data_IF_006715735734
#
_entry.id   IF_006715735734
#
_cell.length_a   1.000
_cell.length_b   1.000
_cell.length_c   1.000
_cell.angle_alpha   90.00
_cell.angle_beta   90.00
_cell.angle_gamma   90.00
#
_symmetry.space_group_name_H-M   'P 1'
#
loop_
_entity.id
_entity.type
_entity.pdbx_description
1 polymer ?
#
# COMPACT_ATOMS: atom_id res chain seq x y z
N UNK A 1 5.86 4.33 -46.52
CA UNK A 1 4.90 3.66 -45.65
C UNK A 1 6.10 4.20 -44.34
N UNK A 2 6.35 4.58 -43.58
CA UNK A 2 7.54 4.44 -42.77
C UNK A 2 6.83 4.54 -40.93
N UNK A 3 7.49 3.72 -40.26
CA UNK A 3 7.70 3.35 -39.16
C UNK A 3 6.34 2.96 -38.30
N UNK A 4 6.51 1.83 -37.70
CA UNK A 4 5.84 1.34 -36.32
C UNK A 4 5.87 2.09 -35.08
N UNK A 5 4.98 3.17 -34.91
CA UNK A 5 4.94 3.95 -33.37
C UNK A 5 5.12 2.48 -32.28
N UNK A 6 6.72 2.36 -31.45
CA UNK A 6 6.60 1.76 -30.28
C UNK A 6 6.17 1.97 -29.44
N UNK A 7 5.16 1.30 -29.03
CA UNK A 7 4.31 1.64 -27.92
C UNK A 7 5.35 1.89 -26.94
N UNK A 8 5.39 2.98 -26.34
CA UNK A 8 5.70 3.96 -25.30
C UNK A 8 5.33 3.65 -24.05
N UNK A 9 5.01 2.04 -23.66
CA UNK A 9 4.40 2.36 -22.43
C UNK A 9 4.82 3.06 -21.28
N UNK A 10 3.73 4.04 -21.01
CA UNK A 10 3.92 5.64 -20.27
C UNK A 10 4.64 4.63 -19.13
N UNK A 11 6.14 4.36 -18.40
CA UNK A 11 6.38 4.36 -17.55
C UNK A 11 5.89 5.33 -16.56
N UNK A 12 4.86 4.98 -15.81
CA UNK A 12 4.74 6.16 -14.97
C UNK A 12 6.40 6.05 -13.79
N UNK A 13 6.44 7.56 -13.63
CA UNK A 13 7.48 7.13 -12.92
C UNK A 13 7.67 6.95 -11.11
N UNK A 14 8.43 6.62 -10.80
CA UNK A 14 7.99 5.81 -8.98
C UNK A 14 7.25 6.93 -8.06
N UNK A 15 7.72 8.15 -8.52
CA UNK A 15 6.51 9.21 -7.83
C UNK A 15 4.70 9.15 -8.24
N UNK A 16 4.93 9.11 -9.67
CA UNK A 16 3.49 8.76 -10.01
C UNK A 16 2.82 7.97 -9.73
N UNK A 17 3.52 6.51 -10.09
CA UNK A 17 2.93 5.58 -9.09
C UNK A 17 2.71 5.85 -7.80
N UNK A 18 3.39 6.30 -7.22
CA UNK A 18 2.76 6.27 -5.27
C UNK A 18 1.94 7.11 -5.30
N UNK A 19 2.12 8.31 -6.35
CA UNK A 19 0.40 9.29 -6.00
C UNK A 19 -0.63 8.86 -6.56
N UNK A 20 -0.82 7.51 -7.90
CA UNK A 20 -1.74 7.27 -7.54
C UNK A 20 -2.18 6.07 -6.36
N UNK A 21 -1.45 5.64 -6.25
CA UNK A 21 -1.60 4.51 -4.74
C UNK A 21 -1.93 5.08 -3.99
N UNK A 22 -1.32 6.53 -3.59
CA UNK A 22 -2.53 7.36 -2.61
C UNK A 22 -3.75 7.94 -2.98
N UNK A 23 -4.03 7.85 -4.21
CA UNK A 23 -5.32 8.30 -4.83
C UNK A 23 -6.73 7.06 -4.87
N UNK A 24 -5.61 5.89 -4.96
CA UNK A 24 -6.88 4.88 -4.50
C UNK A 24 -7.03 4.41 -3.33
N UNK A 25 -6.23 4.67 -2.27
CA UNK A 25 -6.57 4.24 -0.24
C UNK A 25 -7.53 5.59 -0.11
N UNK A 26 -6.90 6.90 -0.89
CA UNK A 26 -8.47 8.08 -0.32
C UNK A 26 -9.31 7.74 -1.08
N UNK A 27 -9.46 7.05 -2.15
CA UNK A 27 -10.81 6.70 -2.93
C UNK A 27 -11.67 5.51 -2.41
N UNK A 28 -10.62 4.44 -1.72
CA UNK A 28 -11.23 3.37 -0.96
C UNK A 28 -11.47 3.65 0.65
N UNK A 29 -11.22 4.65 0.86
CA UNK A 29 -11.55 6.06 2.42
C UNK A 29 -12.87 5.97 2.08
N UNK A 30 -12.69 7.00 0.91
CA UNK A 30 -14.32 7.38 0.65
C UNK A 30 -15.51 6.92 0.59
N UNK A 31 -15.25 5.12 -0.03
CA UNK A 31 -16.22 4.52 -0.35
C UNK A 31 -16.80 3.60 1.34
N UNK A 32 -15.62 3.91 2.15
CA UNK A 32 -15.76 3.26 3.59
C UNK A 32 -17.32 3.73 4.10
N UNK A 33 -18.04 2.85 4.23
CA UNK A 33 -19.68 2.65 5.03
C UNK A 33 -19.74 3.48 6.05
N UNK A 34 -20.42 5.01 5.77
CA UNK A 34 -20.52 5.85 7.18
C UNK A 34 -21.27 5.50 8.25
N UNK A 35 -21.67 4.35 8.12
CA UNK A 35 -23.09 3.56 9.14
C UNK A 35 -22.62 2.54 9.98
N UNK A 36 -21.34 1.62 10.16
CA UNK A 36 -20.72 1.56 10.67
C UNK A 36 -19.05 1.01 10.75
N UNK A 37 -18.59 0.83 11.99
CA UNK A 37 -16.94 0.65 11.70
C UNK A 37 -16.75 -1.00 11.40
N UNK A 38 -16.10 -0.71 10.14
CA UNK A 38 -15.84 -2.09 9.84
C UNK A 38 -14.29 -2.45 9.78
N UNK A 39 -14.06 -3.50 11.01
CA UNK A 39 -12.91 -4.32 10.88
C UNK A 39 -12.07 -5.10 10.17
N UNK A 40 -10.92 -5.13 9.81
CA UNK A 40 -10.26 -6.53 8.97
C UNK A 40 -8.89 -6.71 10.25
N UNK A 41 -8.70 -8.32 9.67
CA UNK A 41 -7.73 -9.06 10.11
C UNK A 41 -5.82 -8.48 9.63
N UNK A 42 -4.90 -7.94 10.37
CA UNK A 42 -4.14 -7.60 9.78
C UNK A 42 -2.73 -8.46 10.62
N UNK A 43 -1.43 -8.42 9.86
CA UNK A 43 -0.40 -8.97 10.82
C UNK A 43 0.98 -8.61 10.52
N UNK A 44 1.49 -7.76 11.21
CA UNK A 44 2.67 -6.23 10.74
C UNK A 44 1.71 -5.55 9.94
N UNK A 45 2.27 -5.27 8.83
CA UNK A 45 1.99 -4.30 7.39
C UNK A 45 1.10 -5.10 6.65
N UNK A 46 0.61 -6.02 6.53
CA UNK A 46 -0.13 -7.09 5.50
C UNK A 46 -1.55 -7.22 6.28
N UNK A 47 -2.86 -6.88 5.53
CA UNK A 47 -4.26 -7.51 5.88
C UNK A 47 -4.17 -8.62 4.69
N UNK A 48 -5.39 -9.55 5.76
CA UNK A 48 -5.98 -10.70 4.79
C UNK A 48 -7.37 -10.58 4.21
N UNK A 49 -7.08 -10.83 3.14
CA UNK A 49 -8.27 -11.57 2.36
C UNK A 49 -8.77 -13.02 2.73
N UNK A 50 -10.37 -12.86 3.07
CA UNK A 50 -10.27 -14.41 3.55
C UNK A 50 -11.38 -14.69 1.78
N UNK A 51 -11.35 -16.30 1.28
CA UNK A 51 -12.34 -16.79 0.33
C UNK A 51 -13.20 -17.22 1.62
N UNK A 52 -14.58 -17.25 1.50
CA UNK A 52 -16.05 -17.81 1.88
C UNK A 52 -16.32 -18.63 1.07
N UNK A 53 -15.86 -20.09 1.24
CA UNK A 53 -16.95 -20.68 0.94
C UNK A 53 -18.16 -21.51 1.70
N UNK A 54 -18.96 -21.38 1.16
CA UNK A 54 -20.36 -22.28 2.20
C UNK A 54 -20.32 -22.10 3.42
N UNK A 55 -19.71 -20.53 4.00
CA UNK A 55 -19.68 -19.74 5.22
C UNK A 55 -18.39 -19.95 5.86
N UNK A 56 -17.53 -20.53 5.15
CA UNK A 56 -15.86 -21.47 5.81
C UNK A 56 -15.03 -20.62 5.62
N UNK A 57 -14.25 -19.78 6.12
CA UNK A 57 -12.73 -19.36 5.20
C UNK A 57 -12.08 -20.80 4.76
N UNK A 58 -11.79 -20.92 3.49
CA UNK A 58 -11.30 -22.03 3.03
C UNK A 58 -9.67 -21.38 2.35
N UNK A 59 -9.23 -20.23 2.19
CA UNK A 59 -8.26 -19.41 2.14
C UNK A 59 -7.83 -18.23 2.24
N UNK A 60 -6.90 -17.76 2.94
CA UNK A 60 -6.06 -16.88 3.17
C UNK A 60 -5.32 -15.90 2.46
N UNK A 61 -5.37 -14.93 1.89
CA UNK A 61 -3.97 -14.10 0.98
C UNK A 61 -4.00 -12.92 1.59
N UNK A 62 -2.29 -12.76 1.55
CA UNK A 62 -1.94 -10.95 2.61
C UNK A 62 -2.51 -9.84 0.93
N UNK A 63 -3.12 -8.99 1.45
CA UNK A 63 -3.48 -8.36 0.79
C UNK A 63 -3.55 -6.85 1.03
N UNK A 64 -3.34 -5.32 0.15
CA UNK A 64 -3.50 -4.20 0.47
C UNK A 64 -5.16 -3.86 1.67
N UNK A 65 -4.83 -3.09 2.63
CA UNK A 65 -5.78 -2.98 3.55
C UNK A 65 -7.47 -2.49 2.86
N UNK A 66 -7.33 -2.19 1.38
CA UNK A 66 -8.24 -1.74 1.03
C UNK A 66 -9.36 -2.77 0.14
N UNK A 67 -8.37 -4.12 -0.01
CA UNK A 67 -9.30 -5.28 -0.45
C UNK A 67 -9.05 -6.40 0.68
N UNK A 68 -8.70 -6.13 1.61
CA UNK A 68 -9.18 -6.99 3.04
C UNK A 68 -10.47 -7.33 3.28
N UNK A 69 -10.80 -8.73 3.81
CA UNK A 69 -12.63 -8.90 3.95
C UNK A 69 -12.51 -8.24 5.65
N UNK A 70 -14.07 -7.93 5.04
CA UNK A 70 -14.47 -7.21 6.33
C UNK A 70 -15.25 -7.91 7.13
N UNK A 71 -15.28 -7.53 8.38
CA UNK A 71 -15.59 -7.98 9.82
C UNK A 71 -16.18 -7.17 10.89
N UNK A 72 -17.26 -7.77 11.35
CA UNK A 72 -17.61 -7.60 12.65
C UNK A 72 -16.54 -7.13 13.43
N UNK A 73 -16.13 -6.35 15.03
CA UNK A 73 -15.23 -6.69 15.72
C UNK A 73 -14.78 -7.60 16.12
N UNK A 74 -16.18 -8.69 16.66
CA UNK A 74 -16.04 -9.90 17.01
C UNK A 74 -15.42 -10.72 16.79
N UNK A 75 -15.86 -11.08 15.37
CA UNK A 75 -15.27 -12.24 14.48
C UNK A 75 -13.83 -11.73 14.03
N UNK A 76 -13.49 -10.69 13.65
CA UNK A 76 -12.16 -10.41 13.63
C UNK A 76 -11.27 -10.44 14.60
N UNK A 77 -11.54 -10.16 15.71
CA UNK A 77 -10.81 -10.56 17.19
C UNK A 77 -10.62 -12.31 17.20
N UNK A 78 -11.84 -13.38 16.84
CA UNK A 78 -11.88 -14.29 17.19
C UNK A 78 -10.64 -14.92 15.89
N UNK A 79 -10.77 -14.48 14.50
CA UNK A 79 -10.13 -14.48 13.49
C UNK A 79 -8.65 -13.94 13.91
N UNK A 80 -8.45 -12.97 14.04
CA UNK A 80 -6.91 -12.75 14.84
C UNK A 80 -6.44 -13.32 15.48
N UNK A 81 -6.82 -14.25 16.92
CA UNK A 81 -6.57 -15.13 17.67
C UNK A 81 -5.79 -16.47 17.00
N UNK A 82 -6.50 -17.15 16.29
CA UNK A 82 -6.70 -18.03 15.76
C UNK A 82 -5.53 -18.08 14.62
N UNK A 83 -5.22 -17.02 13.76
CA UNK A 83 -4.38 -16.77 13.23
C UNK A 83 -2.90 -16.48 13.68
N UNK A 84 -1.49 -17.28 13.61
CA UNK A 84 -0.46 -16.95 14.31
C UNK A 84 0.79 -17.39 12.66
N UNK A 85 1.74 -16.60 13.04
CA UNK A 85 2.79 -16.78 11.94
C UNK A 85 3.65 -17.82 12.20
N UNK A 86 4.66 -17.97 11.24
CA UNK A 86 5.30 -19.02 12.01
C UNK A 86 6.72 -19.04 12.90
N UNK A 87 6.55 -17.48 13.14
CA UNK A 87 6.97 -17.06 14.46
C UNK A 87 6.21 -16.96 16.06
N UNK A 88 4.78 -17.17 15.44
CA UNK A 88 4.46 -17.65 16.82
C UNK A 88 3.34 -16.02 16.98
N UNK A 89 3.97 -14.87 16.01
CA UNK A 89 3.21 -13.64 16.49
C UNK A 89 1.65 -14.17 15.69
N UNK A 90 0.71 -13.33 16.98
CA UNK A 90 -0.62 -13.15 16.24
C UNK A 90 -1.06 -12.36 15.50
N UNK A 91 -1.96 -12.40 14.55
CA UNK A 91 -2.56 -11.24 13.95
C UNK A 91 -3.61 -10.29 14.93
N UNK A 92 -3.76 -9.39 14.45
CA UNK A 92 -4.53 -8.08 15.21
C UNK A 92 -5.55 -7.73 14.75
N UNK A 93 -6.91 -7.58 15.26
CA UNK A 93 -8.05 -7.46 15.08
C UNK A 93 -8.04 -5.77 14.57
N UNK A 94 -8.05 -4.85 13.84
CA UNK A 94 -7.71 -3.45 13.71
C UNK A 94 -8.95 -2.57 12.51
N UNK A 95 -9.90 -1.40 13.49
CA UNK A 95 -10.45 -1.13 12.31
C UNK A 95 -10.06 -0.58 11.07
N UNK A 96 -10.80 -0.55 9.81
CA UNK A 96 -10.33 0.08 8.41
C UNK A 96 -9.94 0.82 8.18
N UNK A 97 -10.95 1.92 8.84
CA UNK A 97 -10.33 3.40 8.70
C UNK A 97 -8.70 3.56 9.36
N UNK A 98 -8.34 2.76 10.54
CA UNK A 98 -7.35 2.99 11.21
C UNK A 98 -5.88 1.87 10.12
N UNK A 99 -6.52 1.37 9.24
CA UNK A 99 -5.66 0.70 8.72
C UNK A 99 -5.27 1.10 7.48
N UNK A 100 -6.29 1.69 6.69
CA UNK A 100 -6.10 2.85 5.78
C UNK A 100 -5.11 4.26 5.79
N UNK A 101 -5.32 4.40 7.04
CA UNK A 101 -4.87 6.15 7.40
C UNK A 101 -3.22 5.45 7.79
N UNK A 102 -2.38 4.16 7.97
CA UNK A 102 -1.46 3.52 8.67
C UNK A 102 -0.93 3.32 7.08
N UNK A 103 -1.37 3.32 6.39
CA UNK A 103 -1.29 2.79 5.04
C UNK A 103 -0.77 4.22 4.01
N UNK A 104 -1.91 4.98 4.24
CA UNK A 104 -1.38 6.62 3.59
C UNK A 104 -0.19 6.93 4.14
N UNK A 105 -0.21 7.10 5.22
CA UNK A 105 1.17 7.73 6.60
C UNK A 105 2.23 7.27 5.71
N UNK A 106 2.51 5.90 5.46
CA UNK A 106 3.39 5.27 5.28
C UNK A 106 4.03 5.66 3.92
N UNK A 107 3.03 5.52 3.27
CA UNK A 107 2.89 5.89 1.43
C UNK A 107 3.43 7.38 1.00
N UNK A 108 3.00 8.23 1.87
CA UNK A 108 3.06 9.81 2.09
C UNK A 108 4.63 9.57 2.35
N UNK A 109 5.35 8.99 3.22
CA UNK A 109 7.03 9.33 4.12
C UNK A 109 7.42 8.57 2.96
N UNK A 110 7.38 7.57 2.34
CA UNK A 110 8.01 7.39 0.79
C UNK A 110 7.85 8.06 -0.17
N UNK A 111 6.75 8.73 -0.15
CA UNK A 111 6.70 10.03 -1.23
C UNK A 111 7.57 11.40 -0.82
N UNK A 112 7.63 11.94 0.66
CA UNK A 112 8.48 12.58 0.80
C UNK A 112 9.82 12.05 0.82
N UNK A 113 10.37 11.04 1.13
CA UNK A 113 11.84 10.60 1.04
C UNK A 113 12.14 10.61 -0.63
N UNK A 114 10.99 10.15 -1.40
CA UNK A 114 12.23 10.58 -2.89
C UNK A 114 11.88 11.49 -3.40
N UNK A 115 11.11 12.79 -3.05
CA UNK A 115 10.89 14.56 -3.33
C UNK A 115 11.90 14.81 -3.05
N UNK A 116 12.30 14.57 -1.31
CA UNK A 116 13.91 14.89 -0.93
C UNK A 116 15.05 14.49 -1.55
N UNK A 117 14.84 13.48 -1.92
CA UNK A 117 16.01 12.56 -2.61
C UNK A 117 16.74 13.38 -4.09
N UNK A 118 15.46 13.57 -4.87
CA UNK A 118 15.40 14.35 -6.01
C UNK A 118 15.96 15.79 -6.09
N UNK A 119 14.94 16.62 -4.80
CA UNK A 119 15.84 17.95 -4.61
C UNK A 119 17.38 18.12 -4.12
N UNK A 120 17.77 17.11 -3.59
CA UNK A 120 19.42 17.07 -3.24
C UNK A 120 20.13 16.93 -4.42
N UNK A 121 19.82 16.03 -5.48
CA UNK A 121 20.47 15.44 -6.30
C UNK A 121 20.50 16.95 -7.77
N UNK A 122 19.49 17.87 -7.33
CA UNK A 122 19.48 19.09 -8.15
C UNK A 122 20.17 20.30 -7.78
N UNK A 123 20.69 20.01 -6.66
CA UNK A 123 21.56 21.20 -5.73
C UNK A 123 22.98 20.79 -6.06
N UNK A 124 23.52 19.17 -6.22
CA UNK A 124 24.69 19.52 -6.60
C UNK A 124 25.30 19.91 -7.61
N UNK A 125 26.00 21.05 -7.40
CA UNK A 125 26.87 21.59 -9.11
C UNK A 125 27.28 20.45 -9.60
N UNK A 126 27.02 20.90 -10.70
CA UNK A 126 27.30 19.68 -12.06
C UNK A 126 28.90 20.62 -12.13
N UNK A 127 29.76 19.12 -11.53
CA UNK A 127 31.50 18.96 -11.23
C UNK A 127 31.78 19.28 -12.31
N UNK A 128 32.00 20.51 -13.05
CA UNK A 128 32.38 20.69 -14.67
C UNK A 128 34.01 20.44 -13.95
N UNK A 129 34.04 19.02 -14.20
CA UNK A 129 36.02 18.25 -14.30
C UNK A 129 36.01 18.97 -16.05
N UNK A 130 36.70 20.13 -16.08
CA UNK A 130 37.50 20.66 -16.96
C UNK A 130 38.47 20.01 -16.77
N UNK A 131 38.94 18.77 -17.05
CA UNK A 131 40.25 17.95 -16.90
C UNK A 131 40.62 18.62 -18.53
N UNK A 132 41.82 19.58 -18.76
CA UNK A 132 42.43 20.44 -19.60
C UNK A 132 43.30 20.89 -18.66
N UNK A 133 44.38 20.66 -18.36
CA UNK A 133 45.66 20.19 -19.11
C UNK A 133 46.27 21.60 -20.00
N UNK A 134 47.69 21.83 -19.74
CA UNK A 134 48.29 22.59 -20.45
C UNK A 134 47.70 24.49 -20.77
#
# INVERSE_FOLDING_TARGET
MPFPLQDQEAQLTPVEELRQQIAEIKAAQATLDRNGTQYIVMMGDVAFKFVMQEKIATQASAVAAQWATRFTESDAKMIARAIKNAKGETAQAMPLAAALNMALAKKNLSLQRLEQAISVIQWLPAVRCDSASE
#
